data_IF_980123006439
#
_entry.id   IF_980123006439
#
_cell.length_a   1.000
_cell.length_b   1.000
_cell.length_c   1.000
_cell.angle_alpha   90.00
_cell.angle_beta   90.00
_cell.angle_gamma   90.00
#
_symmetry.space_group_name_H-M   'P 1'
#
loop_
_entity.id
_entity.type
_entity.pdbx_description
1 polymer ?
#
# COMPACT_ATOMS: atom_id res chain seq x y z
N UNK A 1 3.53 10.14 14.70
CA UNK A 1 3.55 9.49 13.02
C UNK A 1 4.63 8.99 13.17
N UNK A 2 5.63 7.73 12.89
CA UNK A 2 6.53 6.92 12.88
C UNK A 2 7.24 7.31 11.67
N UNK A 3 8.42 7.72 11.23
CA UNK A 3 9.41 7.62 10.16
C UNK A 3 8.59 6.72 9.07
N UNK A 4 7.99 5.94 9.29
CA UNK A 4 7.80 4.40 8.15
C UNK A 4 6.82 5.42 7.53
N UNK A 5 5.42 5.47 8.74
CA UNK A 5 4.51 6.34 7.96
C UNK A 5 4.78 7.62 7.40
N UNK A 6 5.58 8.26 7.84
CA UNK A 6 5.87 9.76 7.32
C UNK A 6 6.48 9.48 5.46
N UNK A 7 7.51 8.47 5.70
CA UNK A 7 7.75 7.98 4.07
C UNK A 7 6.67 7.76 3.13
N UNK A 8 5.79 6.66 3.80
CA UNK A 8 4.66 6.19 3.00
C UNK A 8 3.62 7.20 2.19
N UNK A 9 3.89 8.23 3.56
CA UNK A 9 2.39 9.01 3.11
C UNK A 9 3.43 9.86 2.01
N UNK A 10 4.69 10.42 1.72
CA UNK A 10 5.21 10.82 0.72
C UNK A 10 5.39 10.72 -0.58
N UNK A 11 5.86 8.85 -0.66
CA UNK A 11 6.12 8.39 -1.74
C UNK A 11 5.30 7.32 -2.26
N UNK A 12 4.65 6.24 -1.42
CA UNK A 12 3.56 5.68 -1.77
C UNK A 12 2.95 5.57 -3.07
N UNK A 13 2.52 6.27 -3.46
CA UNK A 13 1.86 6.73 -4.60
C UNK A 13 3.02 6.59 -5.56
N UNK A 14 4.05 7.21 -5.86
CA UNK A 14 4.94 6.69 -6.70
C UNK A 14 5.48 5.00 -6.97
N UNK A 15 5.20 4.40 -5.90
CA UNK A 15 5.81 3.11 -5.76
C UNK A 15 5.17 2.08 -6.97
N UNK A 16 5.85 1.58 -7.55
CA UNK A 16 5.36 1.00 -8.80
C UNK A 16 4.40 0.00 -8.76
N UNK A 17 4.86 -1.02 -7.85
CA UNK A 17 4.05 -1.81 -7.11
C UNK A 17 2.20 -1.35 -6.96
N UNK A 18 2.70 -1.07 -6.34
CA UNK A 18 1.33 0.30 -5.77
C UNK A 18 0.50 0.89 -7.02
N UNK A 19 1.11 1.60 -7.98
CA UNK A 19 0.78 2.00 -9.01
C UNK A 19 0.26 0.98 -9.74
N UNK A 20 1.18 0.00 -10.26
CA UNK A 20 0.55 -1.42 -11.07
C UNK A 20 -0.68 -1.79 -10.29
N UNK A 21 -1.05 -2.02 -8.87
CA UNK A 21 -2.23 -2.35 -8.00
C UNK A 21 -3.22 -1.54 -8.53
N UNK A 22 -3.24 -0.25 -9.03
CA UNK A 22 -4.13 1.08 -9.31
C UNK A 22 -4.98 0.66 -10.44
N UNK A 23 -3.86 0.43 -11.75
CA UNK A 23 -4.32 0.28 -12.67
C UNK A 23 -4.80 -1.48 -12.75
N UNK A 24 -4.62 -2.55 -12.13
CA UNK A 24 -5.49 -3.27 -12.20
C UNK A 24 -6.94 -3.51 -11.38
N UNK A 25 -6.53 -2.88 -10.40
CA UNK A 25 -8.37 -2.65 -9.88
C UNK A 25 -9.32 -1.60 -10.77
N UNK A 26 -8.66 -0.69 -11.48
CA UNK A 26 -9.74 0.43 -12.31
C UNK A 26 -9.98 -0.73 -13.39
N UNK A 27 -8.89 -1.75 -14.34
CA UNK A 27 -9.17 -2.94 -15.00
C UNK A 27 -9.80 -3.31 -14.88
N UNK A 28 -9.91 -4.64 -13.44
CA UNK A 28 -10.85 -5.90 -12.94
C UNK A 28 -12.22 -4.85 -12.84
N UNK A 29 -12.52 -3.91 -12.50
CA UNK A 29 -13.64 -2.68 -12.61
C UNK A 29 -15.03 -3.02 -13.70
N UNK A 30 -14.00 -3.49 -15.16
CA UNK A 30 -14.81 -4.40 -15.80
C UNK A 30 -14.96 -5.88 -15.95
N UNK A 31 -13.84 -6.17 -15.25
CA UNK A 31 -14.57 -7.90 -15.26
C UNK A 31 -15.43 -8.54 -14.37
N UNK A 32 -15.66 -7.60 -13.05
CA UNK A 32 -16.11 -7.79 -11.58
C UNK A 32 -18.07 -8.11 -11.69
N UNK A 33 -18.14 -8.74 -13.14
CA UNK A 33 -19.71 -9.27 -13.69
C UNK A 33 -19.56 -10.86 -13.14
N UNK A 34 -18.26 -11.29 -13.15
CA UNK A 34 -18.21 -12.69 -13.00
C UNK A 34 -18.18 -13.28 -11.82
N UNK A 35 -17.28 -12.12 -11.26
CA UNK A 35 -16.32 -12.81 -9.97
C UNK A 35 -17.47 -12.43 -9.24
N UNK A 36 -18.77 -11.57 -9.12
CA UNK A 36 -20.15 -11.75 -8.11
C UNK A 36 -21.14 -13.18 -7.50
N UNK A 37 -20.47 -14.19 -8.56
CA UNK A 37 -21.28 -15.39 -8.49
C UNK A 37 -20.30 -16.40 -7.76
N UNK A 38 -19.37 -15.95 -7.53
CA UNK A 38 -18.44 -16.71 -6.56
C UNK A 38 -18.08 -15.72 -5.63
N UNK A 39 -18.24 -15.87 -4.49
CA UNK A 39 -18.00 -14.25 -3.37
C UNK A 39 -16.78 -14.56 -2.63
N UNK A 40 -15.81 -13.56 -3.66
CA UNK A 40 -14.51 -13.70 -3.51
C UNK A 40 -14.12 -11.96 -3.31
N UNK A 41 -13.00 -11.05 -2.58
CA UNK A 41 -12.85 -9.98 -2.55
C UNK A 41 -13.98 -9.09 -2.27
N UNK A 42 -14.10 -8.78 -0.45
CA UNK A 42 -13.87 -7.80 0.09
C UNK A 42 -12.91 -7.35 -0.19
N UNK A 43 -13.26 -5.74 -0.41
CA UNK A 43 -11.87 -4.79 -0.27
C UNK A 43 -11.91 -3.52 -2.06
N UNK A 44 -12.94 -3.87 -2.81
CA UNK A 44 -13.55 -3.14 -4.09
C UNK A 44 -14.70 -2.57 -4.34
N UNK A 45 -15.79 -1.67 -3.03
CA UNK A 45 -16.77 -1.43 -3.23
C UNK A 45 -16.17 -0.12 -4.29
N UNK A 46 -16.68 -0.11 -5.75
CA UNK A 46 -17.46 0.86 -6.17
C UNK A 46 -17.58 0.70 -7.80
N UNK A 47 -18.63 0.45 -8.60
CA UNK A 47 -18.68 0.87 -10.03
C UNK A 47 -18.14 2.07 -10.09
N UNK A 48 -17.25 2.61 -10.67
CA UNK A 48 -16.89 3.38 -11.53
C UNK A 48 -16.73 5.12 -10.33
N UNK A 49 -16.15 4.61 -8.83
CA UNK A 49 -16.15 5.55 -8.21
C UNK A 49 -14.71 5.85 -7.40
N UNK A 50 -13.88 4.97 -7.89
CA UNK A 50 -12.41 5.05 -7.45
C UNK A 50 -12.26 3.81 -5.29
N UNK A 51 -11.60 3.52 -4.90
CA UNK A 51 -11.36 2.91 -4.11
C UNK A 51 -10.30 2.56 -3.22
N UNK A 52 -9.58 2.15 -2.43
CA UNK A 52 -8.38 2.13 -1.47
C UNK A 52 -7.79 0.97 -1.67
N UNK A 53 -6.18 1.20 -2.12
CA UNK A 53 -5.41 0.11 -2.28
C UNK A 53 -4.40 -0.09 -1.07
N UNK A 54 -4.56 -1.35 -0.31
CA UNK A 54 -3.46 -1.34 0.61
C UNK A 54 -1.97 -1.31 0.33
N UNK A 55 -1.03 -1.12 0.89
CA UNK A 55 0.30 -0.76 1.19
C UNK A 55 0.97 -1.94 2.34
N UNK A 56 1.46 -3.35 1.35
CA UNK A 56 1.08 -4.31 2.28
C UNK A 56 2.91 -4.60 2.49
N UNK A 57 3.20 -5.50 3.85
CA UNK A 57 4.61 -5.91 4.27
C UNK A 57 5.15 -6.90 3.34
N UNK A 58 6.08 -6.95 2.47
CA UNK A 58 6.88 -8.03 1.47
C UNK A 58 6.86 -8.84 2.23
N UNK A 59 7.10 -8.95 3.42
CA UNK A 59 7.75 -10.43 4.35
C UNK A 59 6.67 -11.86 3.75
N UNK A 60 5.44 -11.58 4.11
CA UNK A 60 4.70 -12.65 3.85
C UNK A 60 3.93 -12.66 2.43
N UNK A 61 4.20 -12.07 1.13
CA UNK A 61 3.26 -12.27 -0.06
C UNK A 61 1.96 -12.96 0.36
N UNK A 62 1.18 -11.91 -0.03
CA UNK A 62 -0.26 -12.81 0.24
C UNK A 62 -0.66 -13.84 -0.95
N UNK A 63 -1.40 -15.27 -1.07
CA UNK A 63 -1.87 -15.82 -1.57
C UNK A 63 -2.66 -14.80 -2.70
N UNK A 64 -2.32 -15.22 -4.08
CA UNK A 64 -3.17 -14.05 -5.14
C UNK A 64 -4.55 -13.62 -5.21
N UNK A 65 -4.69 -12.65 -5.03
CA UNK A 65 -6.09 -11.76 -4.93
C UNK A 65 -7.03 -12.09 -2.95
N UNK A 66 -5.81 -12.43 -2.28
CA UNK A 66 -6.49 -11.92 -0.67
C UNK A 66 -5.67 -10.47 -0.30
N UNK A 67 -6.88 -10.27 0.63
CA UNK A 67 -5.64 -8.94 1.69
C UNK A 67 -5.10 -9.82 2.85
N UNK A 68 -3.52 -9.09 2.90
CA UNK A 68 -2.54 -9.79 3.78
C UNK A 68 -3.45 -9.56 5.30
N UNK A 69 -2.80 -9.95 5.90
CA UNK A 69 -3.00 -10.01 7.14
C UNK A 69 -3.28 -8.41 7.63
N UNK A 70 -4.29 -8.20 9.04
CA UNK A 70 -4.09 -6.62 9.24
C UNK A 70 -2.61 -6.01 9.57
N UNK A 71 -2.36 -6.44 10.24
CA UNK A 71 -0.61 -6.63 10.93
C UNK A 71 0.48 -6.04 9.98
N UNK A 72 0.20 -6.83 8.76
CA UNK A 72 1.27 -6.73 7.40
C UNK A 72 0.75 -5.52 6.93
N UNK A 73 -0.49 -4.66 6.69
CA UNK A 73 -0.93 -3.72 6.32
C UNK A 73 0.01 -2.80 6.64
N UNK A 74 0.56 -1.93 5.94
CA UNK A 74 1.30 -0.23 6.42
C UNK A 74 0.22 0.73 6.22
N UNK A 75 -0.65 0.69 5.83
CA UNK A 75 -2.02 1.46 5.43
C UNK A 75 -2.39 1.60 4.07
N UNK A 76 -3.22 2.71 3.75
CA UNK A 76 -3.92 2.38 2.51
C UNK A 76 -4.04 3.72 1.48
N UNK A 77 -4.05 3.73 0.20
CA UNK A 77 -3.98 5.16 -0.47
C UNK A 77 -5.29 4.93 -1.68
N UNK A 78 -5.93 6.09 -1.41
CA UNK A 78 -7.17 6.63 -2.26
C UNK A 78 -6.91 6.49 -4.08
N UNK A 79 -7.56 6.05 -4.85
CA UNK A 79 -7.14 5.88 -6.06
C UNK A 79 -8.44 5.96 -6.97
N UNK A 80 -8.77 6.74 -7.76
CA UNK A 80 -9.76 7.15 -8.17
C UNK A 80 -10.53 5.69 -9.20
N UNK A 81 -11.68 5.93 -10.08
CA UNK A 81 -12.13 5.43 -10.82
C UNK A 81 -12.03 4.37 -12.40
N UNK A 82 -10.62 5.45 -12.76
CA UNK A 82 -9.45 5.36 -13.74
C UNK A 82 -7.84 4.57 -13.37
N UNK A 83 -8.15 4.26 -11.93
CA UNK A 83 -6.89 3.46 -11.75
C UNK A 83 -5.40 4.83 -11.19
N UNK A 84 -6.18 6.29 -11.30
CA UNK A 84 -4.87 7.16 -11.11
C UNK A 84 -5.13 7.50 -9.24
N UNK A 85 -3.71 8.15 -8.93
CA UNK A 85 -3.83 8.23 -7.19
C UNK A 85 -3.63 9.85 -7.40
N UNK A 86 -4.68 10.25 -6.67
CA UNK A 86 -4.74 11.82 -6.47
C UNK A 86 -3.58 12.15 -5.70
N UNK A 87 -2.66 13.29 -6.10
CA UNK A 87 -1.77 14.06 -4.94
C UNK A 87 -0.56 12.71 -4.51
N UNK A 88 -0.91 12.66 -3.01
CA UNK A 88 -0.25 11.71 -2.61
C UNK A 88 -1.06 10.47 -2.20
N UNK A 89 -2.06 10.46 -2.96
CA UNK A 89 -3.02 9.18 -2.46
C UNK A 89 -3.49 8.92 -1.25
N UNK A 90 -3.53 10.24 -0.37
CA UNK A 90 -4.26 10.64 0.37
C UNK A 90 -4.28 9.56 1.86
N UNK A 91 -3.18 9.32 2.05
CA UNK A 91 -2.41 7.78 2.96
C UNK A 91 -3.17 8.04 3.87
N UNK A 92 -3.88 6.67 4.65
CA UNK A 92 -4.38 6.47 6.02
C UNK A 92 -3.34 5.52 6.26
N UNK A 93 -2.24 5.81 7.28
CA UNK A 93 -1.70 4.64 8.17
C UNK A 93 -2.67 3.34 9.17
N UNK A 94 -2.29 2.24 8.81
CA UNK A 94 -2.86 1.28 9.52
C UNK A 94 -2.26 1.44 11.23
N UNK A 95 -3.29 1.34 12.01
CA UNK A 95 -3.24 1.47 13.35
C UNK A 95 -2.96 0.19 14.09
N UNK A 96 -2.58 -1.24 13.17
CA UNK A 96 -2.22 -2.35 13.58
C UNK A 96 -0.97 -3.16 13.05
N UNK A 97 -0.02 -2.04 12.43
CA UNK A 97 0.99 -2.40 11.46
C UNK A 97 1.96 -2.84 12.62
N UNK A 98 3.11 -3.95 12.33
CA UNK A 98 3.74 -4.66 13.86
C UNK A 98 5.24 -4.64 12.12
N UNK A 99 6.32 -3.78 13.00
CA UNK A 99 7.68 -3.32 12.67
C UNK A 99 8.45 -4.65 12.74
N UNK A 100 8.25 -5.81 13.83
CA UNK A 100 8.59 -7.04 13.68
C UNK A 100 7.64 -7.93 13.99
N UNK A 101 7.79 -9.15 13.09
CA UNK A 101 6.55 -9.87 13.60
C UNK A 101 7.07 -11.31 13.41
N UNK A 102 6.32 -12.73 13.35
CA UNK A 102 6.95 -14.15 13.36
C UNK A 102 7.64 -14.23 11.84
N UNK A 103 6.99 -13.24 10.96
CA UNK A 103 7.72 -14.05 10.01
C UNK A 103 8.99 -13.16 9.78
N UNK A 104 9.40 -11.95 10.50
CA UNK A 104 10.56 -11.26 10.43
C UNK A 104 10.37 -9.66 10.85
N UNK A 105 11.32 -9.49 9.88
CA UNK A 105 11.94 -7.30 10.34
C UNK A 105 10.95 -6.93 9.09
N UNK A 106 10.35 -5.92 9.34
CA UNK A 106 9.39 -5.13 7.98
C UNK A 106 10.20 -6.02 6.74
N UNK A 107 8.94 -5.49 5.33
CA UNK A 107 9.41 -5.65 3.96
C UNK A 107 8.54 -4.90 3.38
N UNK A 108 9.67 -3.95 2.96
CA UNK A 108 8.97 -2.67 1.84
C UNK A 108 9.67 -3.29 0.46
N UNK A 109 9.26 -2.71 -0.47
CA UNK A 109 9.09 -2.38 -1.81
C UNK A 109 10.42 -1.86 -2.53
N UNK A 110 11.17 -2.64 -3.24
CA UNK A 110 12.96 -1.88 -3.52
C UNK A 110 12.95 -0.09 -2.91
N UNK A 111 11.40 0.23 -3.70
CA UNK A 111 11.78 1.78 -4.27
C UNK A 111 11.35 2.35 -2.76
N UNK A 112 9.94 1.93 -1.78
CA UNK A 112 9.73 2.35 -0.79
C UNK A 112 11.30 2.24 0.40
N UNK A 113 12.27 0.83 0.17
CA UNK A 113 13.29 1.10 1.08
C UNK A 113 14.55 1.94 0.70
N UNK A 114 14.46 2.11 -0.50
CA UNK A 114 15.31 3.45 -0.83
C UNK A 114 14.84 4.86 -0.29
N UNK A 115 13.56 5.16 -0.48
CA UNK A 115 12.98 6.33 0.35
C UNK A 115 12.99 6.31 1.52
N UNK A 116 13.06 4.87 2.54
CA UNK A 116 13.30 5.07 3.87
C UNK A 116 14.75 4.62 4.10
N UNK A 117 15.53 4.37 3.53
CA UNK A 117 16.91 4.94 3.55
C UNK A 117 17.69 6.22 3.39
N UNK A 118 16.90 6.57 2.69
CA UNK A 118 17.27 8.23 2.22
C UNK A 118 17.08 9.04 3.42
N UNK A 119 15.24 9.19 3.81
CA UNK A 119 14.80 9.77 5.03
C UNK A 119 15.63 9.09 6.54
N UNK A 120 16.58 8.01 6.52
CA UNK A 120 17.07 8.33 7.91
C UNK A 120 18.49 8.53 7.53
N UNK A 121 19.11 8.60 6.48
CA UNK A 121 20.50 9.23 6.52
C UNK A 121 20.40 10.68 6.98
N UNK A 122 19.48 11.14 6.02
CA UNK A 122 19.11 12.51 6.29
C UNK A 122 18.87 13.00 7.94
N UNK A 123 18.09 12.04 8.33
CA UNK A 123 18.00 12.17 10.06
C UNK A 123 19.44 11.88 10.89
N UNK A 124 19.97 11.16 10.65
CA UNK A 124 21.50 11.06 11.11
C UNK A 124 22.07 12.13 10.76
N UNK A 125 22.66 12.60 9.65
CA UNK A 125 22.95 13.99 9.22
C UNK A 125 22.81 14.84 10.66
N UNK A 126 21.27 15.43 10.73
CA UNK A 126 20.72 16.37 12.05
C UNK A 126 21.07 15.87 13.18
N UNK A 127 21.21 14.99 13.86
CA UNK A 127 21.35 14.67 14.97
C UNK A 127 23.43 14.62 15.37
N UNK A 128 24.15 14.71 14.20
CA UNK A 128 25.25 14.73 13.73
C UNK A 128 25.90 16.51 14.85
N UNK A 129 24.82 17.18 14.06
CA UNK A 129 25.58 18.83 13.75
C UNK A 129 24.68 19.42 15.23
#
# INVERSE_FOLDING_TARGET
>A
MSVIDSVLAEHAYQDPDTVSAAHVMASTSGANLFSRLHGRAEGAESAGRGGFIHIVDSREPPEYGRIPSPEDIFGSIEVDGQGNIEGKGNYQSSGTYRIVTRSGILGLSPFLREKLVERLKAEEKKLQQ
#
